data_IF_371027323265
#
_entry.id   IF_371027323265
#
_cell.length_a   1.000
_cell.length_b   1.000
_cell.length_c   1.000
_cell.angle_alpha   90.00
_cell.angle_beta   90.00
_cell.angle_gamma   90.00
#
_symmetry.space_group_name_H-M   'P 1'
#
loop_
_entity.id
_entity.type
_entity.pdbx_description
1 polymer ?
#
# COMPACT_ATOMS: atom_id res chain seq x y z
N UNK A 1 -16.57 33.49 7.93
CA UNK A 1 -16.16 34.37 8.98
C UNK A 1 -14.73 34.29 9.62
N UNK A 2 -13.91 35.13 9.12
CA UNK A 2 -12.44 34.28 8.51
C UNK A 2 -11.05 35.53 9.11
N UNK A 3 -11.45 35.87 10.16
CA UNK A 3 -10.60 36.79 11.18
C UNK A 3 -10.36 36.14 13.11
N UNK A 4 -10.05 35.19 13.21
CA UNK A 4 -10.01 34.34 14.66
C UNK A 4 -8.32 35.30 15.62
N UNK A 5 -9.03 36.26 16.17
CA UNK A 5 -7.52 36.76 16.66
C UNK A 5 -6.91 35.02 17.48
N UNK A 6 -5.50 35.48 17.31
CA UNK A 6 -4.43 34.77 17.64
C UNK A 6 -3.52 34.81 19.44
N UNK A 7 -4.08 34.44 20.61
CA UNK A 7 -3.79 34.63 21.71
C UNK A 7 -2.72 34.07 22.11
N UNK A 8 -1.13 34.58 22.62
CA UNK A 8 -0.50 33.64 22.62
C UNK A 8 0.05 34.54 23.89
N UNK A 9 1.16 33.68 25.04
CA UNK A 9 1.30 33.51 26.53
C UNK A 9 2.61 33.34 26.55
N UNK A 10 3.66 34.21 26.65
CA UNK A 10 4.82 33.95 27.04
C UNK A 10 5.82 34.13 28.11
N UNK A 11 6.78 33.54 28.53
CA UNK A 11 7.53 33.49 29.40
C UNK A 11 9.18 33.13 29.34
N UNK A 12 9.64 34.04 29.99
CA UNK A 12 11.21 33.89 29.79
C UNK A 12 12.01 34.26 31.29
N UNK A 13 12.57 33.30 31.46
CA UNK A 13 13.56 33.41 32.21
C UNK A 13 15.71 33.66 31.92
N UNK A 14 16.16 34.42 32.68
CA UNK A 14 17.25 35.01 32.16
C UNK A 14 18.56 34.80 33.35
N UNK A 15 19.17 33.95 33.35
CA UNK A 15 20.15 33.78 34.15
C UNK A 15 21.88 34.61 33.88
N UNK A 16 22.33 34.98 34.43
CA UNK A 16 23.34 35.25 34.09
C UNK A 16 24.04 34.06 34.88
N UNK A 17 25.19 33.54 34.15
CA UNK A 17 26.06 32.48 34.96
C UNK A 17 27.28 32.41 35.51
N UNK A 18 28.20 34.09 34.76
CA UNK A 18 29.75 34.65 35.56
C UNK A 18 29.75 35.78 34.46
N UNK A 19 30.39 36.56 35.49
CA UNK A 19 30.99 37.47 35.09
C UNK A 19 32.51 37.72 35.58
N UNK A 20 33.34 38.02 34.45
CA UNK A 20 35.01 37.75 34.73
C UNK A 20 34.95 38.93 34.04
N UNK A 21 36.43 39.67 34.71
CA UNK A 21 36.81 40.79 34.55
C UNK A 21 37.28 42.21 35.29
N UNK A 22 37.94 42.98 35.07
CA UNK A 22 38.11 44.47 36.01
C UNK A 22 36.90 45.07 35.85
N UNK A 23 36.31 45.22 37.12
CA UNK A 23 34.77 45.78 36.67
C UNK A 23 33.36 45.22 36.64
N UNK A 24 33.60 43.99 37.55
CA UNK A 24 32.68 42.74 37.04
C UNK A 24 31.93 42.65 38.92
N UNK A 25 32.85 43.53 39.57
CA UNK A 25 31.95 43.68 40.59
C UNK A 25 31.58 45.11 41.49
N UNK A 26 30.79 45.46 42.38
CA UNK A 26 30.52 46.65 42.40
C UNK A 26 31.86 47.19 42.91
N UNK A 27 32.03 48.38 42.73
CA UNK A 27 33.09 49.79 43.13
C UNK A 27 32.32 50.57 44.70
N UNK A 28 33.27 50.81 45.42
CA UNK A 28 33.05 51.53 46.58
C UNK A 28 31.68 52.52 46.63
N UNK A 29 32.28 53.49 45.35
CA UNK A 29 31.60 54.60 44.88
C UNK A 29 29.98 54.08 44.51
N UNK A 30 29.85 53.13 43.93
CA UNK A 30 28.75 52.65 43.16
C UNK A 30 27.84 51.96 44.47
N UNK A 31 28.50 51.44 44.97
CA UNK A 31 27.31 50.85 46.60
C UNK A 31 27.27 52.97 47.30
N UNK A 32 28.36 53.56 47.15
CA UNK A 32 27.40 54.93 47.82
C UNK A 32 26.19 55.24 47.11
N UNK A 33 26.34 55.33 46.35
CA UNK A 33 25.01 55.59 45.03
C UNK A 33 23.63 54.73 45.03
N UNK A 34 23.80 53.52 46.43
CA UNK A 34 22.57 52.85 46.20
C UNK A 34 22.47 52.00 45.38
N UNK A 35 23.77 51.50 44.53
CA UNK A 35 23.85 50.01 44.08
C UNK A 35 24.23 48.67 44.60
N UNK A 36 22.92 48.28 45.02
CA UNK A 36 23.51 46.87 46.13
C UNK A 36 23.57 46.06 45.36
N UNK A 37 23.23 45.42 44.07
CA UNK A 37 23.71 44.05 43.44
C UNK A 37 23.11 44.58 42.01
N UNK A 38 24.02 43.62 41.56
CA UNK A 38 23.90 43.29 39.77
C UNK A 38 22.94 41.91 39.32
N UNK A 39 21.82 42.84 38.94
CA UNK A 39 20.90 42.15 38.53
C UNK A 39 21.32 41.12 37.29
N UNK A 40 21.63 39.46 37.95
CA UNK A 40 21.93 38.41 37.34
C UNK A 40 20.83 37.53 37.02
N UNK A 41 19.88 37.72 37.70
CA UNK A 41 18.37 36.97 37.26
C UNK A 41 17.23 37.73 36.85
N UNK A 42 16.92 37.60 35.75
CA UNK A 42 15.54 38.34 34.89
C UNK A 42 14.78 37.47 34.72
N UNK A 43 12.79 37.70 34.60
CA UNK A 43 11.72 37.09 34.29
C UNK A 43 11.30 38.10 33.70
N UNK A 44 10.54 36.77 32.52
CA UNK A 44 9.43 38.24 31.84
C UNK A 44 8.27 36.78 31.43
N UNK A 45 7.22 37.70 31.78
CA UNK A 45 5.93 36.92 31.54
C UNK A 45 4.81 37.86 30.79
N UNK A 46 4.09 37.47 29.83
CA UNK A 46 3.40 38.30 28.84
C UNK A 46 2.48 37.62 27.98
N UNK A 47 1.76 38.31 27.83
CA UNK A 47 0.37 37.96 27.02
C UNK A 47 0.46 39.14 25.63
N UNK A 48 0.45 37.99 24.51
CA UNK A 48 -0.02 38.91 22.96
C UNK A 48 -1.70 38.66 22.18
N UNK A 49 -1.80 39.73 21.85
CA UNK A 49 -3.07 39.21 21.34
C UNK A 49 -2.77 40.08 19.79
N UNK A 50 -2.95 38.94 18.89
CA UNK A 50 -2.76 39.21 17.78
C UNK A 50 -4.19 39.26 16.48
N UNK A 51 -4.57 40.04 16.21
CA UNK A 51 -5.57 40.90 15.07
C UNK A 51 -4.90 40.74 13.92
N UNK A 52 -4.96 40.04 12.56
CA UNK A 52 -4.99 40.85 11.21
C UNK A 52 -5.61 41.82 10.80
N UNK A 53 -5.43 42.69 10.41
CA UNK A 53 -6.92 43.43 9.86
C UNK A 53 -6.42 43.21 8.71
N UNK A 54 -5.67 43.12 7.46
CA UNK A 54 -4.96 43.08 6.63
C UNK A 54 -4.05 41.93 5.74
N UNK A 55 -4.46 41.03 5.10
CA UNK A 55 -3.09 39.71 5.11
C UNK A 55 -3.44 39.59 3.38
N UNK A 56 -3.33 40.36 3.09
CA UNK A 56 -2.86 40.49 1.25
C UNK A 56 -3.84 39.33 1.04
N UNK A 57 -5.08 38.85 1.10
CA UNK A 57 -5.77 37.33 0.79
C UNK A 57 -5.23 36.29 1.18
N UNK A 58 -4.31 36.44 1.63
CA UNK A 58 -3.73 35.21 1.86
C UNK A 58 -4.18 34.13 2.51
N UNK A 59 -5.13 34.13 3.56
CA UNK A 59 -5.74 33.42 4.00
C UNK A 59 -6.66 32.83 3.18
N UNK A 60 -7.72 33.30 2.53
CA UNK A 60 -8.72 33.00 1.41
C UNK A 60 -7.68 31.96 0.31
N UNK A 61 -6.62 32.55 0.14
CA UNK A 61 -5.81 31.66 -0.85
C UNK A 61 -5.76 29.96 0.05
N UNK A 62 -5.07 30.16 1.01
CA UNK A 62 -4.78 29.08 2.12
C UNK A 62 -6.08 28.45 1.55
N UNK A 63 -7.17 28.76 2.16
CA UNK A 63 -8.28 28.35 2.26
C UNK A 63 -8.70 27.70 0.91
N UNK A 64 -9.02 28.00 -0.49
CA UNK A 64 -9.17 27.94 -1.63
C UNK A 64 -7.91 26.74 -2.14
N UNK A 65 -6.81 26.49 -1.26
CA UNK A 65 -5.75 25.53 -1.41
C UNK A 65 -5.65 24.41 -0.58
N UNK A 66 -6.57 24.34 0.65
CA UNK A 66 -6.70 23.05 1.14
C UNK A 66 -8.59 22.55 0.57
N UNK A 67 -9.11 23.42 -0.23
CA UNK A 67 -10.74 22.84 -0.90
C UNK A 67 -10.20 22.28 -2.06
N UNK A 68 -9.14 22.85 -2.55
CA UNK A 68 -8.38 22.11 -3.86
C UNK A 68 -7.63 20.60 -3.18
N UNK A 69 -6.96 20.52 -2.32
CA UNK A 69 -6.26 19.45 -1.89
C UNK A 69 -7.59 18.31 -1.12
N UNK A 70 -8.13 18.79 -0.71
CA UNK A 70 -9.64 17.41 -0.40
C UNK A 70 -10.14 17.45 -1.78
N UNK A 71 -10.77 17.73 -2.49
CA UNK A 71 -11.36 17.78 -4.15
C UNK A 71 -10.22 16.91 -4.56
N UNK A 72 -8.76 16.94 -4.51
CA UNK A 72 -7.56 15.96 -5.12
C UNK A 72 -7.55 14.86 -4.05
N UNK A 73 -7.93 14.57 -2.98
CA UNK A 73 -8.07 13.28 -2.10
C UNK A 73 -9.08 12.35 -2.20
N UNK A 74 -10.36 13.42 -2.61
CA UNK A 74 -11.95 12.72 -2.74
C UNK A 74 -11.56 11.74 -4.40
N UNK A 75 -11.08 13.04 -5.55
CA UNK A 75 -10.41 12.10 -6.98
C UNK A 75 -9.44 10.87 -6.41
N UNK A 76 -8.78 10.89 -5.80
CA UNK A 76 -7.34 10.25 -5.33
C UNK A 76 -8.31 8.97 -4.62
N UNK A 77 -9.11 8.88 -3.51
CA UNK A 77 -10.03 7.81 -2.97
C UNK A 77 -11.15 6.92 -4.26
N UNK A 78 -11.37 7.79 -5.22
CA UNK A 78 -12.63 7.24 -6.14
C UNK A 78 -11.41 6.39 -7.47
N UNK A 79 -10.60 7.37 -8.01
CA UNK A 79 -9.34 6.47 -8.35
C UNK A 79 -9.03 5.03 -7.91
N UNK A 80 -8.52 5.14 -6.46
CA UNK A 80 -8.60 3.69 -5.75
C UNK A 80 -9.70 2.69 -5.97
N UNK A 81 -10.80 3.33 -5.46
CA UNK A 81 -11.58 2.40 -5.42
C UNK A 81 -12.20 1.07 -7.27
N UNK A 82 -12.21 2.25 -7.85
CA UNK A 82 -11.79 1.96 -9.12
C UNK A 82 -11.17 1.09 -9.32
N UNK A 83 -9.26 1.33 -9.28
CA UNK A 83 -8.50 0.09 -9.02
C UNK A 83 -8.44 -0.99 -8.79
N UNK A 84 -9.01 -0.85 -7.50
CA UNK A 84 -9.50 -2.11 -6.30
C UNK A 84 -10.55 -2.82 -7.24
N UNK A 85 -11.64 -2.39 -7.83
CA UNK A 85 -12.29 -3.14 -8.58
C UNK A 85 -12.07 -3.68 -9.85
N UNK A 86 -11.12 -2.89 -10.72
CA UNK A 86 -10.70 -3.66 -11.89
C UNK A 86 -9.81 -4.78 -11.75
N UNK A 87 -8.32 -4.36 -10.54
CA UNK A 87 -7.82 -5.80 -10.10
C UNK A 87 -8.20 -6.91 -10.08
N UNK A 88 -9.81 -6.61 -8.72
CA UNK A 88 -10.57 -8.05 -8.71
C UNK A 88 -11.44 -8.59 -9.46
N UNK A 89 -11.98 -7.67 -10.89
CA UNK A 89 -12.68 -8.44 -11.99
C UNK A 89 -11.11 -9.13 -12.83
N UNK A 90 -10.24 -8.77 -12.67
CA UNK A 90 -9.11 -8.92 -13.96
C UNK A 90 -8.61 -10.33 -13.31
N UNK A 91 -8.62 -10.52 -11.50
CA UNK A 91 -7.71 -11.50 -11.03
C UNK A 91 -9.09 -12.81 -11.20
N UNK A 92 -10.21 -12.61 -11.10
CA UNK A 92 -11.73 -13.47 -11.73
C UNK A 92 -11.12 -13.74 -12.90
N UNK A 93 -10.88 -13.14 -13.90
CA UNK A 93 -11.04 -13.24 -15.65
C UNK A 93 -9.35 -14.43 -15.74
N UNK A 94 -8.81 -13.64 -14.97
CA UNK A 94 -7.16 -14.42 -14.87
C UNK A 94 -7.27 -15.80 -13.88
N UNK A 95 -7.67 -16.13 -13.55
CA UNK A 95 -8.12 -17.01 -12.74
C UNK A 95 -9.63 -18.61 -13.85
N UNK A 96 -10.59 -17.88 -14.21
CA UNK A 96 -11.00 -18.06 -15.10
C UNK A 96 -10.20 -19.16 -15.93
N UNK A 97 -9.46 -17.97 -16.82
CA UNK A 97 -8.67 -18.71 -17.82
C UNK A 97 -7.53 -19.71 -17.24
N UNK A 98 -7.28 -19.62 -16.49
CA UNK A 98 -5.92 -20.43 -15.42
C UNK A 98 -6.97 -21.77 -15.61
N UNK A 99 -7.98 -22.12 -15.08
CA UNK A 99 -9.15 -22.95 -14.63
C UNK A 99 -9.03 -23.54 -15.74
N UNK A 100 -9.66 -23.17 -17.01
CA UNK A 100 -9.37 -23.17 -18.67
C UNK A 100 -8.56 -24.15 -19.23
N UNK A 101 -6.91 -23.11 -18.71
CA UNK A 101 -6.23 -23.69 -19.69
C UNK A 101 -5.82 -25.30 -19.09
N UNK A 102 -5.79 -25.30 -17.57
CA UNK A 102 -5.63 -26.55 -17.16
C UNK A 102 -6.86 -27.81 -17.43
N UNK A 103 -7.15 -27.88 -17.87
CA UNK A 103 -8.48 -28.54 -19.04
C UNK A 103 -7.96 -28.85 -20.18
N UNK A 104 -7.57 -27.81 -21.11
CA UNK A 104 -6.98 -27.30 -22.44
C UNK A 104 -5.49 -28.29 -22.53
N UNK A 105 -4.55 -27.81 -21.32
CA UNK A 105 -3.19 -28.45 -21.46
C UNK A 105 -3.75 -30.01 -21.13
N UNK A 106 -4.23 -30.63 -19.94
CA UNK A 106 -4.69 -31.70 -19.66
C UNK A 106 -4.67 -32.48 -21.03
N UNK A 107 -5.88 -32.19 -22.07
CA UNK A 107 -6.17 -32.61 -23.00
C UNK A 107 -4.98 -32.75 -24.28
N UNK A 108 -4.27 -32.08 -24.33
CA UNK A 108 -3.08 -31.47 -25.01
C UNK A 108 -2.43 -32.51 -25.02
N UNK A 109 -1.71 -33.04 -23.28
CA UNK A 109 -0.99 -33.81 -23.23
C UNK A 109 -1.33 -35.21 -23.24
N UNK A 110 -2.41 -35.42 -22.66
CA UNK A 110 -3.01 -36.82 -23.45
C UNK A 110 -2.88 -37.20 -24.74
N UNK A 111 -3.48 -36.22 -25.57
CA UNK A 111 -3.20 -36.13 -27.55
C UNK A 111 -1.90 -36.57 -27.70
N UNK A 112 -0.66 -35.75 -27.05
CA UNK A 112 0.53 -35.90 -27.31
C UNK A 112 1.20 -36.80 -26.74
N UNK A 113 0.68 -38.11 -26.00
CA UNK A 113 1.24 -39.22 -25.38
C UNK A 113 0.77 -40.25 -26.50
N UNK A 114 -0.61 -40.01 -26.53
CA UNK A 114 -1.45 -41.16 -27.49
C UNK A 114 -0.18 -41.12 -28.90
N UNK A 115 -0.28 -39.98 -29.38
CA UNK A 115 0.71 -39.77 -30.87
C UNK A 115 2.07 -40.37 -30.66
N UNK A 116 2.83 -40.39 -29.45
CA UNK A 116 4.13 -40.56 -29.06
C UNK A 116 4.06 -42.18 -28.87
N UNK A 117 3.20 -42.74 -28.65
CA UNK A 117 2.67 -44.31 -28.57
C UNK A 117 2.73 -44.99 -29.81
N UNK A 118 1.73 -44.10 -30.61
CA UNK A 118 1.27 -44.73 -31.81
C UNK A 118 2.92 -44.96 -33.27
N UNK A 119 3.78 -43.11 -33.03
CA UNK A 119 4.84 -43.68 -33.20
C UNK A 119 6.03 -44.14 -32.74
N UNK A 120 5.72 -44.65 -31.77
CA UNK A 120 6.79 -45.62 -31.08
C UNK A 120 6.26 -47.03 -31.43
N UNK A 121 5.08 -47.75 -31.85
CA UNK A 121 4.99 -48.49 -32.40
C UNK A 121 5.25 -48.95 -34.03
N UNK A 122 4.86 -47.69 -34.48
CA UNK A 122 5.18 -47.80 -35.98
C UNK A 122 6.92 -47.91 -35.95
N UNK A 123 7.34 -47.50 -35.24
CA UNK A 123 9.06 -47.42 -35.09
C UNK A 123 9.57 -48.84 -35.21
N UNK A 124 8.85 -49.53 -33.91
CA UNK A 124 9.08 -50.57 -33.94
C UNK A 124 8.97 -51.93 -35.49
N UNK A 125 8.27 -51.22 -35.83
CA UNK A 125 7.66 -51.73 -37.47
C UNK A 125 8.37 -51.03 -38.78
N UNK A 126 9.75 -50.67 -38.69
CA UNK A 126 10.52 -49.79 -39.15
C UNK A 126 9.66 -48.84 -40.34
N UNK A 127 8.36 -48.43 -39.95
CA UNK A 127 7.09 -47.71 -40.64
C UNK A 127 7.99 -46.03 -40.71
N UNK A 128 8.28 -45.63 -39.37
CA UNK A 128 8.95 -44.59 -38.74
C UNK A 128 10.48 -44.03 -38.68
N UNK A 129 11.16 -43.02 -38.89
CA UNK A 129 12.65 -43.21 -38.31
C UNK A 129 12.73 -42.74 -37.29
N UNK A 130 13.68 -43.30 -36.79
CA UNK A 130 14.52 -42.72 -35.16
C UNK A 130 14.00 -41.40 -34.99
N UNK A 131 14.62 -40.58 -35.94
CA UNK A 131 14.29 -39.03 -35.51
C UNK A 131 12.45 -38.25 -35.22
N UNK A 132 11.99 -39.33 -36.41
CA UNK A 132 10.16 -39.08 -35.83
C UNK A 132 9.84 -39.56 -34.37
N UNK A 133 10.43 -40.89 -33.98
CA UNK A 133 10.28 -40.88 -32.69
C UNK A 133 10.61 -40.45 -31.50
N UNK A 134 11.83 -38.94 -31.78
CA UNK A 134 12.62 -38.28 -30.97
C UNK A 134 11.83 -37.07 -30.84
N UNK A 135 11.18 -36.84 -32.10
CA UNK A 135 10.30 -35.95 -32.05
C UNK A 135 9.10 -35.76 -31.19
N UNK A 136 8.49 -37.23 -31.44
CA UNK A 136 7.43 -37.75 -30.73
C UNK A 136 7.18 -37.25 -30.02
N UNK A 137 8.50 -37.96 -28.72
CA UNK A 137 8.57 -38.34 -27.05
C UNK A 137 8.72 -36.58 -26.76
N UNK A 138 9.34 -36.12 -27.60
CA UNK A 138 10.16 -34.21 -27.29
C UNK A 138 8.40 -33.85 -26.71
N UNK A 139 7.52 -33.58 -28.14
CA UNK A 139 6.24 -33.04 -28.07
C UNK A 139 5.51 -33.37 -26.71
N UNK A 140 5.50 -35.21 -26.78
CA UNK A 140 4.91 -35.64 -25.46
C UNK A 140 5.29 -35.32 -24.06
N UNK A 141 6.56 -34.57 -23.61
CA UNK A 141 7.39 -34.19 -23.11
C UNK A 141 6.99 -32.98 -22.63
N UNK A 142 6.77 -31.83 -23.43
CA UNK A 142 6.58 -30.75 -23.81
C UNK A 142 5.13 -30.94 -23.12
N UNK A 143 4.34 -31.44 -24.07
CA UNK A 143 2.89 -31.01 -23.36
C UNK A 143 2.40 -31.67 -21.86
N UNK A 144 3.46 -32.22 -21.52
CA UNK A 144 3.01 -32.87 -20.27
C UNK A 144 3.57 -31.94 -19.46
N UNK A 145 4.84 -31.04 -19.71
CA UNK A 145 5.22 -29.89 -18.89
C UNK A 145 4.27 -28.83 -18.33
N UNK A 146 3.51 -28.69 -19.80
CA UNK A 146 2.57 -27.57 -20.06
C UNK A 146 1.53 -27.90 -19.44
N UNK A 147 0.97 -28.87 -19.29
CA UNK A 147 0.18 -29.56 -18.35
C UNK A 147 0.26 -29.68 -16.87
N UNK A 148 1.41 -29.42 -16.19
CA UNK A 148 1.99 -29.53 -15.02
C UNK A 148 1.90 -27.99 -14.66
N UNK A 149 2.46 -26.92 -15.32
CA UNK A 149 2.69 -25.68 -15.41
C UNK A 149 1.22 -24.86 -15.06
N UNK A 150 0.34 -25.24 -15.62
CA UNK A 150 -1.42 -24.40 -15.87
C UNK A 150 -1.63 -24.70 -14.51
N UNK A 151 -1.17 -25.78 -13.64
CA UNK A 151 -1.44 -26.08 -12.61
C UNK A 151 -1.06 -25.11 -11.43
N UNK A 152 0.15 -24.25 -11.64
CA UNK A 152 0.90 -23.96 -10.81
C UNK A 152 0.38 -22.14 -11.35
N UNK A 153 0.37 -22.14 -12.35
CA UNK A 153 -0.71 -20.62 -12.59
C UNK A 153 -1.99 -20.55 -12.39
N UNK A 154 -2.64 -21.73 -11.84
CA UNK A 154 -4.45 -22.12 -11.40
C UNK A 154 -3.91 -20.84 -9.74
N UNK A 155 -2.87 -21.97 -9.50
CA UNK A 155 -2.59 -21.63 -8.15
C UNK A 155 -2.39 -20.12 -7.49
N UNK A 156 -1.51 -19.55 -8.74
CA UNK A 156 -0.87 -18.22 -8.46
C UNK A 156 -2.17 -17.18 -8.45
N UNK A 157 -3.01 -17.76 -9.72
CA UNK A 157 -4.17 -16.82 -10.39
C UNK A 157 -5.21 -16.56 -9.03
N UNK A 158 -5.30 -17.56 -8.25
CA UNK A 158 -5.90 -17.64 -7.18
C UNK A 158 -5.58 -17.20 -5.82
N UNK A 159 -4.34 -17.18 -5.52
CA UNK A 159 -3.85 -16.41 -4.40
C UNK A 159 -3.82 -15.00 -4.84
N UNK A 160 -3.43 -14.14 -6.06
CA UNK A 160 -3.24 -12.96 -6.55
C UNK A 160 -5.10 -12.68 -6.55
N UNK A 161 -5.75 -13.37 -6.41
CA UNK A 161 -7.12 -12.80 -6.67
C UNK A 161 -7.47 -12.66 -4.83
N UNK A 162 -6.92 -13.98 -3.53
CA UNK A 162 -7.45 -13.60 -2.83
C UNK A 162 -6.42 -12.56 -2.38
N UNK A 163 -5.32 -11.84 -2.42
CA UNK A 163 -4.61 -10.74 -2.14
C UNK A 163 -5.57 -9.79 -3.08
N UNK A 164 -5.90 -9.55 -3.84
CA UNK A 164 -6.98 -8.31 -4.01
C UNK A 164 -7.84 -7.87 -3.64
N UNK A 165 -8.28 -8.98 -2.81
CA UNK A 165 -9.87 -9.05 -2.38
C UNK A 165 -9.88 -8.45 -0.56
N UNK A 166 -7.75 -8.86 -0.79
CA UNK A 166 -7.75 -8.25 1.15
C UNK A 166 -7.94 -9.54 2.10
N UNK A 167 -8.77 -10.72 1.47
CA UNK A 167 -8.46 -12.15 2.06
C UNK A 167 -8.18 -13.63 1.64
N UNK A 168 -7.19 -13.66 2.44
CA UNK A 168 -6.90 -15.19 2.35
C UNK A 168 -7.39 -16.33 2.54
N UNK A 169 -9.14 -16.73 1.71
CA UNK A 169 -9.90 -17.60 2.24
C UNK A 169 -8.94 -18.94 2.26
N UNK A 170 -7.83 -19.16 1.73
CA UNK A 170 -6.94 -20.68 1.74
C UNK A 170 -6.29 -21.16 3.11
N UNK A 171 -6.18 -19.88 3.74
CA UNK A 171 -5.41 -19.57 4.96
C UNK A 171 -6.29 -19.23 6.54
N UNK A 172 -7.66 -19.29 6.19
CA UNK A 172 -8.63 -19.20 7.22
C UNK A 172 -8.69 -19.89 8.37
N UNK A 173 -8.98 -19.98 9.40
CA UNK A 173 -9.00 -21.06 10.42
C UNK A 173 -10.80 -21.46 9.32
N UNK A 174 -10.70 -23.12 9.98
CA UNK A 174 -12.38 -23.51 9.45
C UNK A 174 -13.64 -22.45 9.65
N UNK A 175 -13.38 -22.14 10.90
CA UNK A 175 -14.60 -21.39 11.70
C UNK A 175 -15.27 -20.27 10.71
N UNK A 176 -14.15 -19.31 10.67
CA UNK A 176 -13.96 -18.51 9.42
C UNK A 176 -14.32 -18.64 8.21
N UNK A 177 -14.04 -19.71 7.58
CA UNK A 177 -14.32 -20.06 6.50
C UNK A 177 -16.09 -20.62 5.89
N UNK A 178 -16.44 -21.19 7.10
CA UNK A 178 -17.48 -21.79 7.32
C UNK A 178 -18.65 -20.50 7.20
N UNK A 179 -18.41 -19.50 8.43
CA UNK A 179 -19.03 -18.41 8.67
C UNK A 179 -19.31 -17.49 7.25
N UNK A 180 -18.04 -17.12 6.36
CA UNK A 180 -18.07 -16.84 5.55
C UNK A 180 -18.94 -17.17 4.27
N UNK A 181 -18.60 -18.71 4.10
CA UNK A 181 -19.51 -19.20 3.11
C UNK A 181 -21.17 -19.05 3.31
N UNK A 182 -21.46 -19.05 4.67
CA UNK A 182 -22.81 -19.01 4.63
C UNK A 182 -23.28 -17.83 4.53
N UNK A 183 -23.04 -16.23 5.03
CA UNK A 183 -22.90 -14.77 4.54
C UNK A 183 -23.10 -14.85 2.85
N UNK A 184 -21.96 -15.88 1.96
CA UNK A 184 -21.95 -15.71 0.92
C UNK A 184 -23.16 -16.63 -0.07
N UNK A 185 -23.90 -17.53 0.43
CA UNK A 185 -24.77 -18.13 0.24
C UNK A 185 -25.95 -17.35 0.63
N UNK A 186 -26.54 -16.16 1.74
CA UNK A 186 -27.11 -15.62 1.81
C UNK A 186 -27.52 -14.41 1.12
N UNK A 187 -26.32 -13.77 0.56
CA UNK A 187 -26.01 -12.96 -0.40
C UNK A 187 -26.73 -13.23 -2.26
N UNK A 188 -26.34 -14.10 -2.35
CA UNK A 188 -26.79 -14.72 -3.32
C UNK A 188 -28.30 -14.89 -3.31
N UNK A 189 -28.81 -15.46 -2.50
CA UNK A 189 -30.11 -15.43 -2.19
C UNK A 189 -30.70 -14.77 -2.03
N UNK A 190 -30.22 -13.61 -1.53
CA UNK A 190 -31.32 -12.16 -0.86
C UNK A 190 -31.36 -11.69 -2.70
N UNK A 191 -30.29 -11.40 -3.75
CA UNK A 191 -29.75 -10.99 -4.86
C UNK A 191 -31.22 -11.93 -5.82
N UNK A 192 -31.76 -12.45 -5.99
CA UNK A 192 -32.89 -13.41 -6.53
C UNK A 192 -34.47 -12.83 -5.94
#
# INVERSE_FOLDING_TARGET
MLYTPTVAIQAQTSRVLGRGGVGSTLDASAMALGMNELQDNSWFAGISLSFPLFDGLSRKAAIQQSRVSLDQLDYSQTLLDQSLELGVRAGVLDLLSASTNIRFSKSASESARENFELIQENYKQGQVTITQLIDAQQTALEARLAAAFSIYEYIQAHLQLEFNVGSFIMLMPEDQLQAFNNRFQQYLTNQN
#
